data_IF_953224278472
#
_entry.id   IF_953224278472
#
_cell.length_a   1.000
_cell.length_b   1.000
_cell.length_c   1.000
_cell.angle_alpha   90.00
_cell.angle_beta   90.00
_cell.angle_gamma   90.00
#
_symmetry.space_group_name_H-M   'P 1'
#
loop_
_entity.id
_entity.type
_entity.pdbx_description
1 polymer ?
#
# COMPACT_ATOMS: atom_id res chain seq x y z
N UNK A 1 -13.11 16.84 -33.66
CA UNK A 1 -11.91 16.62 -32.70
C UNK A 1 -12.93 15.47 -31.55
N UNK A 2 -12.37 14.50 -31.12
CA UNK A 2 -12.98 13.53 -30.27
C UNK A 2 -12.31 13.12 -29.01
N UNK A 3 -13.19 13.56 -27.80
CA UNK A 3 -12.44 13.42 -26.59
C UNK A 3 -13.04 12.42 -25.92
N UNK A 4 -12.23 10.84 -25.29
CA UNK A 4 -12.54 9.81 -25.01
C UNK A 4 -11.98 9.51 -23.81
N UNK A 5 -12.58 9.11 -22.72
CA UNK A 5 -11.94 8.32 -21.74
C UNK A 5 -12.61 6.92 -21.36
N UNK A 6 -11.24 5.82 -21.24
CA UNK A 6 -11.91 4.56 -20.86
C UNK A 6 -11.04 4.20 -19.40
N UNK A 7 -12.13 3.17 -18.44
CA UNK A 7 -11.66 2.64 -17.55
C UNK A 7 -11.33 1.27 -17.82
N UNK A 8 -10.48 1.17 -17.27
CA UNK A 8 -10.17 -0.63 -16.85
C UNK A 8 -10.18 -0.87 -15.38
N UNK A 9 -10.71 -2.27 -15.03
CA UNK A 9 -10.56 -2.30 -13.91
C UNK A 9 -10.22 -4.04 -13.40
N UNK A 10 -9.39 -3.85 -12.26
CA UNK A 10 -9.40 -5.15 -11.67
C UNK A 10 -9.34 -5.78 -10.23
N UNK A 11 -9.78 -6.57 -10.13
CA UNK A 11 -10.16 -7.14 -8.63
C UNK A 11 -8.81 -8.19 -8.13
N UNK A 12 -8.24 -7.75 -6.97
CA UNK A 12 -6.87 -8.37 -6.67
C UNK A 12 -7.21 -9.02 -5.39
N UNK A 13 -6.72 -10.27 -4.86
CA UNK A 13 -6.10 -10.41 -3.55
C UNK A 13 -5.27 -10.06 -3.26
N UNK A 14 -4.42 -9.29 -1.72
CA UNK A 14 -3.71 -8.66 -1.47
C UNK A 14 -2.81 -10.36 -1.03
N UNK A 15 -1.84 -9.89 -1.53
CA UNK A 15 -0.54 -11.36 -1.13
C UNK A 15 0.59 -11.31 -0.42
N UNK A 16 0.73 -10.00 0.17
CA UNK A 16 1.61 -9.63 0.96
C UNK A 16 0.68 -8.80 2.71
N UNK A 17 1.49 -9.51 3.50
CA UNK A 17 1.02 -8.93 4.87
C UNK A 17 1.94 -7.85 5.52
N UNK A 18 1.75 -6.87 5.71
CA UNK A 18 2.35 -5.47 6.36
C UNK A 18 1.97 -5.78 7.90
N UNK A 19 3.33 -5.61 8.29
CA UNK A 19 2.82 -5.57 10.18
C UNK A 19 3.95 -4.21 10.67
N UNK A 20 3.35 -3.18 11.49
CA UNK A 20 4.20 -2.39 12.03
C UNK A 20 4.03 -2.51 13.44
N UNK A 21 5.20 -2.63 14.34
CA UNK A 21 5.76 -3.13 15.82
C UNK A 21 6.10 -1.90 16.05
N UNK A 22 5.63 -1.40 17.30
CA UNK A 22 6.47 -0.64 18.08
C UNK A 22 7.19 -0.36 19.28
N UNK A 23 8.53 -0.24 19.21
CA UNK A 23 8.59 -0.23 21.06
C UNK A 23 8.40 1.35 21.37
N UNK A 24 7.85 1.49 23.07
CA UNK A 24 7.88 1.95 22.98
C UNK A 24 8.20 2.18 24.75
N UNK A 25 8.87 3.23 24.97
CA UNK A 25 9.06 3.74 26.97
C UNK A 25 8.95 5.53 27.24
N UNK A 26 9.19 5.28 28.48
CA UNK A 26 9.03 6.58 29.17
C UNK A 26 9.38 6.26 30.27
N UNK A 27 10.12 7.90 31.03
CA UNK A 27 11.10 7.33 31.92
C UNK A 27 11.37 9.46 32.02
N UNK A 28 12.02 9.46 33.52
CA UNK A 28 12.75 10.92 33.56
C UNK A 28 13.68 11.56 33.55
N UNK A 29 14.53 10.35 32.70
CA UNK A 29 15.63 10.66 31.83
C UNK A 29 15.97 9.89 30.51
N UNK A 30 15.91 11.07 29.57
CA UNK A 30 15.89 10.53 28.14
C UNK A 30 17.20 9.52 27.63
N UNK A 31 18.28 9.65 28.40
CA UNK A 31 19.11 8.78 27.87
C UNK A 31 18.90 7.74 28.60
N UNK A 32 17.71 7.53 29.33
CA UNK A 32 18.07 5.94 30.23
C UNK A 32 16.31 5.35 29.09
N UNK A 33 15.58 6.17 28.87
CA UNK A 33 14.83 6.46 27.63
C UNK A 33 15.09 5.52 26.31
N UNK A 34 16.15 6.24 25.75
CA UNK A 34 17.07 5.83 24.53
C UNK A 34 17.57 4.41 24.54
N UNK A 35 18.42 4.44 25.93
CA UNK A 35 19.00 3.19 25.59
C UNK A 35 18.15 2.07 25.91
N UNK A 36 16.76 2.14 26.52
CA UNK A 36 15.97 1.17 26.66
C UNK A 36 14.74 0.85 25.66
N UNK A 37 14.68 1.75 24.50
CA UNK A 37 14.11 1.78 23.36
C UNK A 37 15.45 0.51 21.91
N UNK A 38 16.36 1.19 22.24
CA UNK A 38 17.83 1.05 21.74
C UNK A 38 17.98 -0.76 22.07
N UNK A 39 17.58 -1.26 23.20
CA UNK A 39 17.83 -2.84 23.49
C UNK A 39 17.00 -3.77 23.12
N UNK A 40 15.47 -2.92 23.05
CA UNK A 40 14.48 -3.42 22.83
C UNK A 40 14.63 -3.71 20.72
N UNK A 41 15.00 -2.71 20.53
CA UNK A 41 14.99 -3.23 18.97
C UNK A 41 15.87 -4.28 18.47
N UNK A 42 16.98 -3.78 19.25
CA UNK A 42 18.52 -4.59 18.79
C UNK A 42 17.94 -6.01 19.19
N UNK A 43 17.09 -6.92 20.16
CA UNK A 43 16.62 -7.24 20.89
C UNK A 43 15.43 -7.92 19.37
N UNK A 44 14.63 -7.35 19.04
CA UNK A 44 13.69 -7.56 18.10
C UNK A 44 14.40 -7.61 16.90
N UNK A 45 15.08 -7.15 16.21
CA UNK A 45 15.94 -7.20 15.00
C UNK A 45 16.21 -8.56 15.11
N UNK A 46 17.36 -9.02 16.00
CA UNK A 46 17.82 -10.49 15.83
C UNK A 46 16.96 -10.97 16.03
N UNK A 47 16.06 -11.59 16.28
CA UNK A 47 14.65 -12.16 16.18
C UNK A 47 14.25 -12.36 14.82
N UNK A 48 13.74 -10.80 14.31
CA UNK A 48 12.85 -10.68 13.01
C UNK A 48 14.18 -10.83 12.25
N UNK A 49 15.57 -11.07 12.10
CA UNK A 49 16.71 -11.33 10.74
C UNK A 49 16.43 -13.12 10.62
N UNK A 50 16.19 -13.65 11.99
CA UNK A 50 16.12 -15.14 11.82
C UNK A 50 14.98 -16.05 10.94
N UNK A 51 14.04 -15.09 10.61
CA UNK A 51 12.64 -14.91 10.16
C UNK A 51 12.79 -15.66 8.29
N UNK A 52 13.15 -16.60 8.05
CA UNK A 52 13.41 -16.36 6.32
C UNK A 52 11.98 -16.11 5.41
N UNK A 53 11.96 -15.07 4.97
CA UNK A 53 10.77 -14.92 3.74
C UNK A 53 10.57 -13.69 4.03
N UNK A 54 10.67 -12.78 5.44
CA UNK A 54 10.14 -11.95 5.95
C UNK A 54 11.15 -10.32 5.81
N UNK A 55 10.83 -9.35 4.75
CA UNK A 55 11.58 -8.53 4.95
C UNK A 55 11.52 -7.29 6.07
N UNK A 56 12.25 -6.69 6.72
CA UNK A 56 12.04 -6.41 8.20
C UNK A 56 13.15 -4.78 8.03
N UNK A 57 12.59 -3.72 8.30
CA UNK A 57 12.86 -2.39 8.04
C UNK A 57 12.68 -1.38 9.63
N UNK A 58 13.58 -1.03 10.42
CA UNK A 58 13.07 0.02 10.92
C UNK A 58 12.62 1.11 10.11
N UNK A 59 11.30 1.90 11.08
CA UNK A 59 10.54 3.25 10.73
C UNK A 59 10.96 3.79 12.14
N UNK A 60 9.80 5.13 11.81
CA UNK A 60 9.84 5.87 12.98
C UNK A 60 10.41 6.02 14.02
N UNK A 61 11.46 7.25 14.50
CA UNK A 61 11.97 6.76 15.73
C UNK A 61 11.58 8.66 16.64
N UNK A 62 11.01 8.51 17.80
CA UNK A 62 10.87 9.31 18.49
C UNK A 62 11.13 9.27 19.40
N UNK A 63 11.61 10.86 20.12
CA UNK A 63 12.01 11.16 21.13
C UNK A 63 11.41 12.68 21.94
N UNK A 64 10.53 12.63 22.75
CA UNK A 64 10.06 14.01 23.06
C UNK A 64 9.51 14.15 24.36
N UNK A 65 9.41 15.19 25.60
CA UNK A 65 9.24 15.36 26.53
C UNK A 65 7.51 15.50 26.67
N UNK A 66 7.18 15.00 27.61
CA UNK A 66 5.73 15.62 27.69
C UNK A 66 5.75 15.56 29.26
N UNK A 67 4.49 16.95 29.26
CA UNK A 67 4.35 17.91 30.66
C UNK A 67 2.87 17.38 31.28
N UNK A 68 2.53 16.62 31.88
CA UNK A 68 1.36 16.20 32.16
C UNK A 68 0.77 17.63 32.79
N UNK A 69 -0.35 18.26 33.23
CA UNK A 69 -0.66 19.07 33.56
C UNK A 69 -0.89 19.24 35.22
N UNK A 70 -0.52 17.52 35.95
CA UNK A 70 -0.37 17.90 37.22
C UNK A 70 0.81 17.10 38.12
N UNK A 71 1.66 16.46 36.60
CA UNK A 71 2.21 15.49 36.79
C UNK A 71 4.21 16.20 36.31
N UNK A 72 5.27 15.40 37.23
CA UNK A 72 6.69 15.78 36.46
C UNK A 72 6.94 15.80 35.03
N UNK A 73 7.33 16.42 34.39
CA UNK A 73 7.89 16.05 32.71
C UNK A 73 8.14 15.21 33.21
N UNK A 74 8.20 14.12 31.62
CA UNK A 74 8.57 13.40 31.91
C UNK A 74 8.91 12.73 29.88
N UNK A 75 9.67 11.78 29.61
CA UNK A 75 10.64 11.81 28.58
C UNK A 75 9.50 10.47 27.69
N UNK A 76 9.17 10.39 26.86
CA UNK A 76 8.30 9.38 26.03
C UNK A 76 9.31 9.10 24.76
N UNK A 77 9.61 7.95 24.36
CA UNK A 77 10.43 7.70 23.33
C UNK A 77 9.40 6.40 22.60
N UNK A 78 9.65 6.48 21.27
CA UNK A 78 9.20 5.04 20.53
C UNK A 78 10.00 5.23 19.20
N UNK A 79 9.93 3.86 18.80
CA UNK A 79 10.43 3.38 17.86
C UNK A 79 9.59 2.62 16.92
N UNK A 80 9.47 2.34 15.54
CA UNK A 80 8.75 1.53 14.48
C UNK A 80 10.05 0.83 13.87
N UNK A 81 8.63 -0.96 14.28
CA UNK A 81 9.40 -1.87 13.35
C UNK A 81 8.54 -2.50 12.50
N UNK A 82 8.97 -2.29 10.90
CA UNK A 82 8.50 -2.65 10.16
C UNK A 82 8.26 -4.13 9.26
N UNK A 83 7.49 -5.31 9.47
CA UNK A 83 7.65 -6.40 8.54
C UNK A 83 6.45 -6.48 7.57
N UNK A 84 7.00 -6.80 6.31
CA UNK A 84 6.59 -7.78 5.42
C UNK A 84 7.06 -8.75 4.81
N UNK A 85 5.75 -9.83 4.50
CA UNK A 85 5.85 -11.21 3.89
C UNK A 85 4.83 -11.69 3.36
N UNK A 86 4.76 -12.56 2.67
CA UNK A 86 3.65 -13.37 1.67
C UNK A 86 3.24 -14.49 2.76
N UNK A 87 3.90 -14.60 3.69
CA UNK A 87 3.39 -15.82 4.29
C UNK A 87 2.86 -15.47 5.97
N UNK A 88 1.44 -15.11 5.84
CA UNK A 88 0.47 -14.50 6.90
C UNK A 88 0.85 -14.97 8.16
N UNK A 89 0.85 -16.54 8.18
CA UNK A 89 0.87 -17.17 9.48
C UNK A 89 2.47 -17.41 9.88
N UNK A 90 3.28 -17.05 9.36
CA UNK A 90 4.57 -17.14 9.72
C UNK A 90 5.09 -15.72 10.44
N UNK A 91 4.14 -14.46 9.43
CA UNK A 91 4.42 -13.22 10.26
C UNK A 91 3.85 -12.92 11.71
N UNK A 92 2.13 -13.87 11.60
CA UNK A 92 1.50 -13.52 12.94
C UNK A 92 2.54 -13.90 13.76
N UNK A 93 2.83 -15.70 14.05
CA UNK A 93 3.83 -16.42 14.74
C UNK A 93 5.04 -14.93 15.60
N UNK A 94 5.81 -14.61 14.69
CA UNK A 94 7.10 -13.32 14.79
C UNK A 94 6.03 -12.71 15.25
N UNK A 95 5.14 -11.59 15.01
CA UNK A 95 4.36 -10.64 15.70
C UNK A 95 4.43 -11.21 16.99
N UNK A 96 4.05 -12.36 17.36
CA UNK A 96 3.52 -13.24 18.70
C UNK A 96 4.85 -13.03 19.75
N UNK A 97 5.73 -13.35 18.87
CA UNK A 97 7.25 -13.65 19.54
C UNK A 97 7.77 -12.48 19.85
N UNK A 98 7.55 -10.89 18.93
CA UNK A 98 8.13 -9.94 19.53
C UNK A 98 6.62 -9.04 20.45
N UNK A 99 5.65 -9.26 20.23
CA UNK A 99 4.39 -9.06 21.51
C UNK A 99 5.43 -9.59 22.63
N UNK A 100 5.88 -10.95 22.93
CA UNK A 100 6.57 -10.82 23.99
C UNK A 100 7.27 -10.52 24.47
N UNK A 101 8.44 -9.60 23.57
CA UNK A 101 9.51 -9.14 23.70
C UNK A 101 9.04 -7.55 24.28
N UNK A 102 7.85 -7.63 24.29
CA UNK A 102 7.66 -5.76 24.74
C UNK A 102 7.52 -4.91 23.44
N UNK A 103 7.44 -5.32 22.13
CA UNK A 103 6.63 -4.39 21.17
C UNK A 103 4.94 -5.25 21.39
N UNK A 104 4.47 -3.44 20.97
CA UNK A 104 3.18 -3.58 20.61
C UNK A 104 2.85 -3.38 19.53
N UNK A 105 2.12 -4.34 18.77
CA UNK A 105 1.35 -4.26 17.40
C UNK A 105 0.28 -3.09 16.87
N UNK A 106 1.43 -2.46 16.15
CA UNK A 106 -0.02 -0.55 15.86
C UNK A 106 -0.48 -0.67 14.95
N UNK A 107 -0.03 -1.78 13.81
CA UNK A 107 -1.12 -1.91 12.44
C UNK A 107 -1.00 -3.29 12.17
N UNK A 108 -1.92 -3.68 11.36
CA UNK A 108 -1.87 -4.96 10.20
C UNK A 108 -2.74 -4.09 9.14
N UNK A 109 -1.89 -5.16 8.12
CA UNK A 109 -2.86 -4.40 6.66
C UNK A 109 -2.29 -5.36 5.56
N UNK A 110 -3.35 -6.13 4.81
CA UNK A 110 -3.08 -7.02 3.84
C UNK A 110 -2.90 -5.90 2.41
N UNK A 111 -1.73 -6.18 1.55
CA UNK A 111 -1.52 -5.36 0.56
C UNK A 111 -0.97 -5.92 -0.89
N UNK A 112 -1.10 -5.48 -1.65
CA UNK A 112 -0.59 -6.24 -3.11
C UNK A 112 0.59 -5.89 -3.28
N UNK A 113 1.29 -7.09 -3.72
CA UNK A 113 2.20 -6.62 -3.63
C UNK A 113 2.85 -5.48 -5.18
N UNK A 114 4.38 -4.96 -5.22
CA UNK A 114 5.09 -3.64 -6.40
C UNK A 114 4.69 -4.73 -7.46
N UNK A 115 5.14 -5.54 -7.19
CA UNK A 115 5.18 -6.96 -8.52
C UNK A 115 4.03 -6.80 -9.43
N UNK A 116 3.05 -7.33 -8.36
CA UNK A 116 1.64 -7.61 -8.42
C UNK A 116 1.06 -6.12 -9.47
N UNK A 117 1.21 -5.31 -8.63
CA UNK A 117 0.76 -3.64 -9.05
C UNK A 117 1.33 -3.32 -10.19
N UNK A 118 2.35 -3.88 -10.66
CA UNK A 118 3.02 -3.34 -12.05
C UNK A 118 2.74 -4.05 -13.17
N UNK A 119 2.36 -5.18 -13.42
CA UNK A 119 2.27 -6.01 -13.90
C UNK A 119 0.52 -6.13 -14.12
N UNK A 120 -0.15 -5.82 -13.13
CA UNK A 120 -1.44 -5.47 -13.48
C UNK A 120 -2.10 -4.01 -13.66
N UNK A 121 -1.04 -2.82 -13.93
CA UNK A 121 -0.80 -1.65 -14.24
C UNK A 121 -0.64 -1.61 -15.95
N UNK A 122 -0.16 -2.36 -16.26
CA UNK A 122 0.43 -2.99 -17.80
C UNK A 122 -1.03 -3.82 -18.33
N UNK A 123 -1.66 -4.66 -17.53
CA UNK A 123 -2.71 -5.58 -18.00
C UNK A 123 -3.84 -4.49 -17.98
N UNK A 124 -3.93 -3.93 -17.39
CA UNK A 124 -5.30 -2.04 -17.08
C UNK A 124 -4.81 -1.29 -18.50
N UNK A 125 -3.28 -1.05 -18.41
CA UNK A 125 -3.32 -0.18 -19.49
C UNK A 125 -3.66 -0.75 -21.35
N UNK A 126 -3.21 -2.06 -21.62
CA UNK A 126 -3.67 -2.05 -22.59
C UNK A 126 -5.02 -2.61 -23.03
N UNK A 127 -5.67 -2.95 -21.31
CA UNK A 127 -7.25 -3.17 -21.68
C UNK A 127 -7.86 -1.97 -21.89
N UNK A 128 -7.34 -0.83 -21.25
CA UNK A 128 -8.29 0.62 -21.28
C UNK A 128 -7.47 1.18 -22.89
N UNK A 129 -6.75 1.39 -23.37
CA UNK A 129 -6.11 1.36 -24.74
C UNK A 129 -7.10 0.73 -25.64
N UNK A 130 -7.23 -0.85 -25.65
CA UNK A 130 -8.06 -1.76 -27.12
C UNK A 130 -9.29 -1.03 -26.54
N UNK A 131 -9.57 -1.00 -25.41
CA UNK A 131 -11.43 -0.23 -25.21
C UNK A 131 -11.43 0.98 -26.17
N UNK A 132 -10.58 1.97 -25.52
CA UNK A 132 -10.84 3.42 -26.11
C UNK A 132 -10.61 3.21 -27.99
N UNK A 133 -9.58 1.76 -28.16
CA UNK A 133 -9.59 2.34 -30.02
C UNK A 133 -11.15 1.58 -30.49
N UNK A 134 -11.25 0.54 -29.58
CA UNK A 134 -12.57 0.13 -30.41
C UNK A 134 -13.83 1.39 -30.43
N UNK A 135 -14.17 2.15 -29.42
CA UNK A 135 -14.87 3.49 -29.14
C UNK A 135 -14.66 4.29 -30.01
N UNK A 136 -13.28 4.41 -30.20
CA UNK A 136 -12.82 5.80 -31.40
C UNK A 136 -13.48 5.07 -32.30
N UNK A 137 -12.79 3.52 -33.07
CA UNK A 137 -13.51 3.52 -34.54
C UNK A 137 -15.12 2.87 -34.45
N UNK A 138 -15.69 2.76 -33.80
CA UNK A 138 -17.23 2.74 -33.54
C UNK A 138 -17.98 4.13 -33.98
N UNK A 139 -17.25 5.10 -33.11
CA UNK A 139 -17.89 6.68 -32.97
C UNK A 139 -17.88 7.05 -34.65
N UNK A 140 -16.06 6.74 -34.97
CA UNK A 140 -16.03 7.21 -36.36
C UNK A 140 -16.62 6.72 -37.10
N UNK A 141 -17.14 5.78 -37.63
CA UNK A 141 -17.66 5.06 -38.77
C UNK A 141 -19.29 5.47 -38.32
N UNK A 142 -20.06 5.25 -37.27
CA UNK A 142 -21.16 6.06 -37.63
C UNK A 142 -21.29 7.79 -37.89
N UNK A 143 -19.80 7.85 -37.88
CA UNK A 143 -20.23 9.87 -38.77
C UNK A 143 -19.55 9.34 -39.90
N UNK A 144 -19.47 8.49 -40.09
CA UNK A 144 -18.61 8.28 -41.59
C UNK A 144 -17.06 8.69 -41.87
N UNK A 145 -16.36 9.06 -40.80
CA UNK A 145 -15.14 9.20 -40.91
C UNK A 145 -13.90 8.39 -40.00
N UNK A 146 -12.58 8.48 -40.33
CA UNK A 146 -11.56 8.13 -39.96
C UNK A 146 -10.90 8.24 -38.56
N UNK A 147 -10.77 7.35 -37.74
CA UNK A 147 -9.67 7.93 -36.98
C UNK A 147 -8.34 8.06 -37.25
N UNK A 148 -7.71 9.21 -37.83
CA UNK A 148 -6.62 9.80 -38.54
C UNK A 148 -5.62 9.69 -37.55
N UNK A 149 -5.10 10.22 -36.41
CA UNK A 149 -4.14 10.37 -35.19
C UNK A 149 -5.09 10.61 -34.44
N UNK A 150 -4.12 10.05 -33.17
CA UNK A 150 -4.19 10.32 -31.58
C UNK A 150 -3.57 11.90 -31.99
N UNK A 151 -3.95 12.86 -30.98
CA UNK A 151 -3.38 14.31 -30.63
C UNK A 151 -2.95 14.07 -29.38
N UNK A 152 -3.56 13.74 -28.36
CA UNK A 152 -2.96 13.28 -26.87
C UNK A 152 -4.00 11.88 -26.08
N UNK A 153 -2.40 11.41 -25.61
CA UNK A 153 -2.95 10.87 -24.90
C UNK A 153 -2.26 10.47 -23.57
N UNK A 154 -3.37 10.19 -22.51
CA UNK A 154 -2.56 10.20 -20.76
C UNK A 154 -3.20 9.18 -20.25
N UNK A 155 -2.06 8.43 -20.19
CA UNK A 155 -2.57 6.88 -19.23
C UNK A 155 -2.66 7.84 -17.48
N UNK A 156 -3.42 7.37 -17.20
CA UNK A 156 -3.73 7.30 -15.33
C UNK A 156 -2.94 7.01 -14.52
N UNK A 157 -2.32 6.85 -13.23
CA UNK A 157 -1.81 6.13 -12.40
C UNK A 157 -2.97 4.84 -12.65
N UNK A 158 -2.28 3.80 -11.86
CA UNK A 158 -3.33 2.93 -11.24
C UNK A 158 -3.61 3.19 -10.19
N UNK A 159 -5.12 3.58 -9.47
CA UNK A 159 -5.71 3.97 -8.41
C UNK A 159 -6.07 2.66 -7.30
N UNK A 160 -5.49 2.08 -6.02
CA UNK A 160 -5.38 1.27 -5.35
C UNK A 160 -6.91 1.80 -4.60
N UNK A 161 -8.04 1.38 -4.67
CA UNK A 161 -9.09 1.24 -4.03
C UNK A 161 -8.81 0.47 -2.64
N UNK A 162 -8.31 0.34 -1.31
CA UNK A 162 -7.85 0.04 -0.74
C UNK A 162 -9.37 -0.31 0.36
N UNK A 163 -10.05 -1.26 0.69
CA UNK A 163 -11.20 -0.78 1.64
C UNK A 163 -11.19 0.02 3.12
N UNK A 164 -11.67 0.69 3.78
CA UNK A 164 -11.01 1.37 5.15
C UNK A 164 -10.40 0.44 5.86
N UNK A 165 -9.17 0.60 6.70
CA UNK A 165 -9.01 -0.04 7.72
C UNK A 165 -9.70 0.05 8.60
N UNK A 166 -10.16 -0.86 9.58
CA UNK A 166 -10.59 0.02 10.71
C UNK A 166 -9.47 -0.19 11.57
N UNK A 167 -9.64 0.74 11.92
CA UNK A 167 -8.82 1.29 13.35
C UNK A 167 -9.10 0.89 14.36
N UNK A 168 -8.94 -0.49 15.05
CA UNK A 168 -8.87 -1.18 16.65
C UNK A 168 -8.20 0.15 17.02
N UNK A 169 -9.07 0.58 18.40
CA UNK A 169 -8.02 1.21 19.46
C UNK A 169 -8.09 -0.20 20.38
N UNK A 170 -6.43 -0.11 20.52
CA UNK A 170 -5.86 -1.43 21.56
C UNK A 170 -6.18 -0.88 22.61
N UNK A 171 -6.68 -1.74 23.95
CA UNK A 171 -6.41 -1.60 24.66
C UNK A 171 -5.41 -2.88 25.38
N UNK A 172 -4.28 -2.68 26.25
CA UNK A 172 -3.46 -3.01 26.28
C UNK A 172 -3.44 -4.15 27.56
N UNK A 173 -3.88 -5.36 27.14
CA UNK A 173 -4.14 -6.45 28.21
C UNK A 173 -3.70 -7.49 26.93
N UNK A 174 -2.49 -8.62 27.90
CA UNK A 174 -2.12 -9.55 26.56
C UNK A 174 -3.63 -10.44 25.88
N UNK A 175 -3.45 -9.77 24.73
CA UNK A 175 -4.33 -10.14 23.55
C UNK A 175 -3.99 -11.13 22.58
N UNK A 176 -4.89 -12.25 22.26
CA UNK A 176 -4.62 -13.08 21.25
C UNK A 176 -4.29 -12.55 19.85
N UNK A 177 -3.61 -13.09 19.08
CA UNK A 177 -2.71 -12.50 17.59
C UNK A 177 -4.49 -12.31 17.03
N UNK A 178 -4.91 -10.84 16.37
CA UNK A 178 -5.86 -10.69 15.85
C UNK A 178 -6.30 -11.82 14.70
N UNK A 179 -7.03 -12.19 14.39
CA UNK A 179 -7.67 -12.76 12.85
C UNK A 179 -8.23 -11.84 11.74
N UNK A 180 -7.71 -12.04 10.87
CA UNK A 180 -7.76 -10.85 9.81
C UNK A 180 -7.64 -12.22 8.52
N UNK A 181 -8.34 -11.77 7.74
CA UNK A 181 -8.37 -12.76 6.76
C UNK A 181 -8.36 -11.51 5.17
N UNK A 182 -7.39 -11.90 4.35
CA UNK A 182 -7.11 -10.68 3.37
C UNK A 182 -8.72 -10.42 2.59
N UNK A 183 -9.00 -8.93 2.62
CA UNK A 183 -9.91 -8.24 1.83
C UNK A 183 -9.51 -8.61 0.49
N UNK A 184 -10.43 -8.12 -0.61
CA UNK A 184 -10.40 -7.55 -1.79
C UNK A 184 -9.80 -6.17 -2.47
N UNK A 185 -9.04 -5.87 -2.97
CA UNK A 185 -8.16 -4.69 -3.73
C UNK A 185 -8.83 -4.28 -5.07
N UNK A 186 -9.66 -3.12 -5.22
CA UNK A 186 -9.98 -2.96 -6.17
C UNK A 186 -9.26 -2.06 -6.96
N UNK A 187 -8.36 -2.33 -8.24
CA UNK A 187 -7.23 -1.33 -8.98
C UNK A 187 -7.85 -1.13 -9.95
N UNK A 188 -7.68 0.38 -10.04
CA UNK A 188 -8.40 1.05 -11.54
C UNK A 188 -7.46 1.92 -12.24
N UNK A 189 -7.58 1.97 -13.82
CA UNK A 189 -7.13 3.00 -14.45
C UNK A 189 -7.42 3.57 -15.89
N UNK A 190 -7.35 4.40 -15.80
CA UNK A 190 -8.55 5.43 -16.69
C UNK A 190 -7.19 5.79 -17.64
N UNK A 191 -7.57 6.27 -18.87
CA UNK A 191 -6.61 6.37 -20.16
C UNK A 191 -7.94 7.01 -20.64
N UNK A 192 -7.12 8.63 -20.81
CA UNK A 192 -8.22 9.59 -21.69
C UNK A 192 -7.30 10.33 -23.21
N UNK A 193 -7.96 10.35 -23.98
CA UNK A 193 -7.36 10.61 -25.11
C UNK A 193 -8.04 11.57 -26.16
N UNK A 194 -7.74 12.95 -26.68
CA UNK A 194 -7.91 13.18 -27.61
C UNK A 194 -7.62 13.15 -29.44
N UNK A 195 -8.50 12.47 -29.82
CA UNK A 195 -8.60 11.87 -31.13
C UNK A 195 -9.31 13.20 -32.63
N UNK A 196 -8.40 12.83 -33.53
CA UNK A 196 -8.55 13.59 -34.84
C UNK A 196 -9.43 12.64 -35.76
N UNK A 197 -10.54 13.40 -36.02
CA UNK A 197 -11.21 12.03 -37.01
C UNK A 197 -11.52 13.31 -38.10
N UNK A 198 -11.30 12.59 -39.50
CA UNK A 198 -11.20 12.92 -40.76
C UNK A 198 -11.77 12.23 -42.17
N UNK A 199 -11.86 12.25 -43.13
CA UNK A 199 -13.14 11.08 -44.33
C UNK A 199 -11.53 10.16 -44.19
N UNK A 200 -12.23 9.27 -44.57
CA UNK A 200 -11.30 7.89 -45.34
C UNK A 200 -10.18 8.53 -46.27
N UNK A 201 -9.25 7.98 -46.40
CA UNK A 201 -7.85 8.80 -47.31
C UNK A 201 -8.66 8.16 -49.02
N UNK A 202 -8.28 8.80 -49.79
CA UNK A 202 -8.76 7.93 -51.08
C UNK A 202 -7.88 6.52 -51.40
N UNK A 203 -8.69 5.68 -51.81
CA UNK A 203 -8.00 4.11 -52.26
C UNK A 203 -6.85 4.41 -52.93
N UNK A 204 -5.48 4.17 -52.24
CA UNK A 204 -4.15 4.23 -53.76
C UNK A 204 -4.69 3.42 -54.48
N UNK A 205 -4.52 4.26 -56.20
CA UNK A 205 -4.24 3.44 -57.32
C UNK A 205 -3.18 2.26 -56.82
#
# INVERSE_FOLDING_TARGET
MLHLRETAEKTLVPDRLRLEMRAQESGADPRAVQAAINRRMASALQHAHQAAGIAVETGNYALFEETPPHAPPRWQGSQSLILTGEDSARMLKLAGELQSDGLIMSSMTYEVSPEVLRDTQEDLTAEALAALDRRAAAIADRLHLKVLRYRTLTVGNAESGLPPVLRGAAMATAMPAPVAAPGRAQIRLTVSAELILGPAPPPHP
#
